data_IF_741104501408
#
_entry.id   IF_741104501408
#
_cell.length_a   1.000
_cell.length_b   1.000
_cell.length_c   1.000
_cell.angle_alpha   90.00
_cell.angle_beta   90.00
_cell.angle_gamma   90.00
#
_symmetry.space_group_name_H-M   'P 1'
#
loop_
_entity.id
_entity.type
_entity.pdbx_description
1 polymer ?
#
# COMPACT_ATOMS: atom_id res chain seq x y z
N UNK A 1 -16.19 8.34 -21.79
CA UNK A 1 -15.69 7.22 -22.22
C UNK A 1 -14.17 7.16 -21.48
N UNK A 2 -13.86 5.75 -21.49
CA UNK A 2 -12.86 5.34 -20.72
C UNK A 2 -11.77 4.39 -21.90
N UNK A 3 -10.88 3.80 -21.66
CA UNK A 3 -10.12 2.88 -22.26
C UNK A 3 -9.68 1.42 -21.42
N UNK A 4 -9.96 0.86 -21.94
CA UNK A 4 -9.02 -0.63 -21.57
C UNK A 4 -7.61 -1.23 -22.05
N UNK A 5 -6.35 -1.46 -21.63
CA UNK A 5 -5.16 -2.16 -22.73
C UNK A 5 -5.03 -3.41 -22.70
N UNK A 6 -4.91 -4.26 -23.37
CA UNK A 6 -4.50 -5.33 -22.95
C UNK A 6 -3.18 -5.62 -23.49
N UNK A 7 -2.03 -6.40 -23.42
CA UNK A 7 -0.66 -6.39 -23.66
C UNK A 7 -0.69 -7.68 -23.69
N UNK A 8 -0.04 -8.15 -25.12
CA UNK A 8 0.48 -9.39 -25.30
C UNK A 8 1.59 -9.56 -26.14
N UNK A 9 2.33 -10.59 -25.56
CA UNK A 9 4.01 -10.67 -26.10
C UNK A 9 4.30 -12.33 -26.84
N UNK A 10 4.87 -12.47 -27.68
CA UNK A 10 4.75 -13.70 -28.38
C UNK A 10 6.54 -13.95 -28.92
N UNK A 11 6.87 -14.58 -28.31
CA UNK A 11 8.51 -15.23 -28.44
C UNK A 11 8.38 -15.81 -29.44
N UNK A 12 9.43 -15.70 -30.85
CA UNK A 12 9.30 -16.34 -32.29
C UNK A 12 10.02 -17.58 -32.70
N UNK A 13 9.89 -17.75 -34.02
CA UNK A 13 11.36 -18.68 -33.77
C UNK A 13 12.57 -18.12 -34.61
N UNK A 14 13.28 -18.45 -34.38
CA UNK A 14 14.51 -17.33 -34.80
C UNK A 14 15.05 -17.35 -36.19
N UNK A 15 14.54 -18.08 -37.11
CA UNK A 15 15.21 -18.85 -38.25
C UNK A 15 14.11 -18.39 -39.20
N UNK A 16 12.83 -17.98 -38.68
CA UNK A 16 11.60 -18.28 -39.81
C UNK A 16 11.11 -16.70 -39.28
N UNK A 17 10.92 -15.59 -37.84
CA UNK A 17 10.08 -14.95 -37.93
C UNK A 17 10.63 -13.73 -38.84
N UNK A 18 11.19 -13.36 -39.45
CA UNK A 18 11.37 -12.61 -40.97
C UNK A 18 10.95 -12.95 -42.21
N UNK A 19 10.74 -14.47 -42.04
CA UNK A 19 10.28 -14.71 -43.57
C UNK A 19 8.93 -14.03 -44.36
N UNK A 20 8.81 -14.28 -45.38
CA UNK A 20 7.65 -13.34 -45.99
C UNK A 20 6.30 -13.82 -45.53
N UNK A 21 6.02 -15.17 -45.33
CA UNK A 21 5.23 -15.71 -44.84
C UNK A 21 4.86 -15.41 -43.19
N UNK A 22 5.69 -15.26 -42.27
CA UNK A 22 5.56 -14.72 -41.44
C UNK A 22 5.36 -13.12 -41.32
N UNK A 23 5.96 -12.40 -42.07
CA UNK A 23 5.32 -10.77 -42.24
C UNK A 23 4.22 -10.79 -43.02
N UNK A 24 3.76 -11.51 -43.81
CA UNK A 24 1.63 -11.39 -44.23
C UNK A 24 0.96 -12.11 -42.56
N UNK A 25 1.53 -12.96 -41.85
CA UNK A 25 0.34 -12.87 -40.68
C UNK A 25 0.93 -11.97 -39.92
N UNK A 26 1.27 -11.35 -39.64
CA UNK A 26 1.90 -10.43 -38.92
C UNK A 26 0.81 -8.91 -39.52
N UNK A 27 0.42 -8.85 -40.52
CA UNK A 27 -0.77 -8.13 -41.34
C UNK A 27 -1.50 -8.32 -41.20
N UNK A 28 -2.28 -9.18 -40.94
CA UNK A 28 -3.57 -9.14 -40.28
C UNK A 28 -3.94 -9.86 -39.02
N UNK A 29 -3.07 -9.28 -37.81
CA UNK A 29 -3.07 -8.66 -36.95
C UNK A 29 -3.75 -8.13 -36.25
N UNK A 30 -3.92 -6.92 -36.46
CA UNK A 30 -4.74 -5.65 -36.41
C UNK A 30 -6.20 -5.93 -36.64
N UNK A 31 -6.65 -7.00 -37.45
CA UNK A 31 -7.90 -7.22 -37.99
C UNK A 31 -8.89 -8.67 -37.44
N UNK A 32 -7.91 -9.07 -36.32
CA UNK A 32 -7.56 -9.92 -35.20
C UNK A 32 -8.43 -9.33 -33.99
N UNK A 33 -7.76 -8.31 -33.74
CA UNK A 33 -7.80 -7.48 -32.02
C UNK A 33 -9.03 -6.80 -32.32
N UNK A 34 -9.25 -5.66 -33.74
CA UNK A 34 -10.27 -5.02 -33.65
C UNK A 34 -11.92 -5.30 -34.48
N UNK A 35 -12.58 -4.62 -33.91
CA UNK A 35 -14.15 -4.53 -34.89
C UNK A 35 -13.96 -3.47 -35.57
N UNK A 36 -15.03 -3.52 -36.86
CA UNK A 36 -15.72 -2.44 -37.25
C UNK A 36 -14.16 -2.16 -38.64
N UNK A 37 -14.59 -1.36 -39.56
CA UNK A 37 -13.38 -0.89 -40.54
C UNK A 37 -11.81 -0.68 -39.42
N UNK A 38 -10.95 -1.47 -39.87
CA UNK A 38 -9.71 -1.22 -39.34
C UNK A 38 -8.64 -0.74 -40.38
N UNK A 39 -8.46 0.39 -40.19
CA UNK A 39 -7.43 1.17 -41.00
C UNK A 39 -6.21 1.19 -40.48
N UNK A 40 -5.01 -0.17 -41.48
CA UNK A 40 -3.56 -0.52 -40.74
C UNK A 40 -2.97 0.64 -41.17
N UNK A 41 -1.87 0.97 -40.61
CA UNK A 41 -0.76 1.69 -40.82
C UNK A 41 0.54 0.64 -41.47
N UNK A 42 0.89 1.43 -42.57
CA UNK A 42 2.55 0.80 -42.85
C UNK A 42 3.40 0.37 -42.28
N UNK A 43 3.91 -0.88 -41.97
CA UNK A 43 5.27 -1.32 -41.52
C UNK A 43 6.90 -0.26 -41.58
N UNK A 44 6.68 0.23 -40.43
CA UNK A 44 8.31 0.80 -40.28
C UNK A 44 9.27 0.21 -39.55
N UNK A 45 10.51 0.77 -40.05
CA UNK A 45 12.01 0.15 -39.33
C UNK A 45 11.95 1.35 -38.54
N UNK A 46 12.30 0.52 -37.27
CA UNK A 46 12.62 1.44 -35.88
C UNK A 46 13.74 1.26 -35.16
N UNK A 47 14.34 1.67 -34.26
CA UNK A 47 15.72 1.78 -33.79
C UNK A 47 16.89 1.67 -34.56
N UNK A 48 18.07 1.43 -34.26
CA UNK A 48 19.23 1.23 -34.78
C UNK A 48 19.38 -0.45 -34.98
N UNK A 49 18.91 -1.10 -34.70
CA UNK A 49 19.10 -2.66 -34.74
C UNK A 49 17.66 -3.39 -35.65
N UNK A 50 17.02 -2.63 -36.22
CA UNK A 50 16.20 -2.87 -37.19
C UNK A 50 15.05 -3.26 -37.08
N UNK A 51 14.41 -3.46 -35.78
CA UNK A 51 12.88 -3.71 -35.25
C UNK A 51 12.01 -2.63 -36.06
N UNK A 52 10.76 -3.54 -36.12
CA UNK A 52 10.09 -2.76 -36.77
C UNK A 52 8.41 -2.76 -36.32
N UNK A 53 7.57 -2.03 -36.58
CA UNK A 53 6.72 -1.57 -35.61
C UNK A 53 5.44 -1.20 -37.14
N UNK A 54 3.81 -1.66 -36.65
CA UNK A 54 3.04 -0.99 -37.14
C UNK A 54 1.66 -0.90 -36.15
N UNK A 55 1.02 0.47 -36.22
CA UNK A 55 -0.53 0.82 -35.56
C UNK A 55 -1.62 0.42 -36.46
N UNK A 56 -2.74 0.61 -36.14
CA UNK A 56 -4.14 0.25 -36.48
C UNK A 56 -4.78 1.15 -36.07
N UNK A 57 -6.01 1.30 -36.68
CA UNK A 57 -7.39 2.17 -35.29
C UNK A 57 -8.20 1.89 -36.41
N UNK A 58 -9.50 1.56 -35.80
CA UNK A 58 -10.57 1.45 -35.61
C UNK A 58 -11.74 2.24 -35.80
N UNK A 59 -12.71 1.99 -36.00
CA UNK A 59 -13.79 3.36 -36.13
C UNK A 59 -14.43 3.94 -35.21
N UNK A 60 -14.28 3.31 -34.04
CA UNK A 60 -14.71 3.56 -32.58
C UNK A 60 -13.76 4.17 -31.78
N UNK A 61 -12.79 4.59 -32.44
CA UNK A 61 -11.71 5.05 -31.71
C UNK A 61 -10.27 3.77 -31.40
N UNK A 62 -10.90 2.58 -30.87
CA UNK A 62 -9.38 1.39 -30.35
C UNK A 62 -8.87 1.33 -31.49
N UNK A 63 -7.63 1.29 -31.44
CA UNK A 63 -6.04 1.03 -31.62
C UNK A 63 -5.44 0.12 -30.82
N UNK A 64 -4.50 -0.15 -31.63
CA UNK A 64 -3.12 -1.05 -31.19
C UNK A 64 -1.85 -0.60 -31.95
N UNK A 65 -0.65 -1.31 -31.18
CA UNK A 65 0.64 -1.03 -31.59
C UNK A 65 1.25 -2.20 -31.48
N UNK A 66 2.14 -2.65 -32.75
CA UNK A 66 2.51 -3.61 -32.96
C UNK A 66 4.30 -3.79 -32.91
N UNK A 67 5.13 -4.34 -32.11
CA UNK A 67 6.04 -4.14 -32.59
C UNK A 67 6.94 -5.65 -32.64
N UNK A 68 7.81 -5.83 -33.62
CA UNK A 68 8.14 -7.35 -33.97
C UNK A 68 10.23 -6.61 -33.51
N UNK A 69 10.50 -7.38 -32.68
CA UNK A 69 11.87 -6.73 -32.42
C UNK A 69 13.02 -7.88 -33.47
N UNK A 70 13.96 -7.79 -33.45
CA UNK A 70 15.28 -8.16 -34.07
C UNK A 70 15.46 -9.29 -33.47
N UNK A 71 15.29 -9.41 -31.74
CA UNK A 71 15.52 -10.59 -31.16
C UNK A 71 14.35 -11.66 -31.14
N UNK A 72 13.47 -11.81 -32.11
CA UNK A 72 11.96 -12.84 -32.50
C UNK A 72 11.33 -12.36 -31.73
N UNK A 73 10.76 -11.59 -31.04
CA UNK A 73 10.04 -11.25 -30.01
C UNK A 73 9.06 -9.93 -30.38
N UNK A 74 7.70 -10.46 -30.28
CA UNK A 74 6.45 -9.62 -30.58
C UNK A 74 5.59 -9.40 -29.91
N UNK A 75 5.59 -7.92 -29.29
CA UNK A 75 4.58 -7.17 -28.62
C UNK A 75 3.47 -6.93 -29.53
N UNK A 76 2.14 -7.16 -28.85
CA UNK A 76 0.50 -6.43 -29.37
C UNK A 76 0.11 -5.73 -27.81
N UNK A 77 0.16 -4.13 -28.33
CA UNK A 77 -0.87 -3.47 -27.29
C UNK A 77 -2.04 -3.64 -27.74
N UNK A 78 -2.66 -3.55 -27.46
CA UNK A 78 -4.50 -3.55 -28.16
C UNK A 78 -5.20 -2.69 -27.15
N UNK A 79 -5.76 -1.23 -27.24
CA UNK A 79 -6.25 0.01 -26.64
C UNK A 79 -7.50 -0.49 -27.19
N UNK A 80 -8.67 -0.79 -26.74
CA UNK A 80 -9.52 -0.59 -26.53
C UNK A 80 -10.48 0.36 -25.49
N UNK A 81 -11.44 1.69 -26.43
CA UNK A 81 -12.21 2.60 -26.16
C UNK A 81 -13.01 2.04 -26.42
N UNK A 82 -13.75 2.88 -25.20
CA UNK A 82 -15.10 2.20 -24.18
C UNK A 82 -15.95 3.37 -24.10
N UNK A 83 -17.28 3.74 -24.59
CA UNK A 83 -17.75 4.42 -24.09
C UNK A 83 -19.11 4.82 -22.90
N UNK A 84 -19.26 3.39 -22.38
CA UNK A 84 -19.95 3.05 -21.78
C UNK A 84 -18.93 2.85 -20.39
N UNK A 85 -18.69 3.71 -19.64
CA UNK A 85 -17.30 4.09 -18.01
C UNK A 85 -18.29 3.03 -17.17
N UNK A 86 -19.59 2.99 -16.82
CA UNK A 86 -19.87 2.00 -15.91
C UNK A 86 -19.22 0.38 -16.43
N UNK A 87 -19.07 0.40 -17.50
CA UNK A 87 -18.40 -1.61 -18.11
C UNK A 87 -17.21 -1.49 -18.22
N UNK A 88 -16.39 -0.43 -17.69
CA UNK A 88 -15.12 -0.56 -17.48
C UNK A 88 -14.59 -0.47 -16.07
N UNK A 89 -15.25 -1.45 -15.31
CA UNK A 89 -14.41 -2.01 -14.22
C UNK A 89 -13.04 -2.79 -13.66
N UNK A 90 -12.24 -2.18 -12.87
CA UNK A 90 -11.34 -3.30 -12.71
C UNK A 90 -11.96 -4.99 -12.15
N UNK A 91 -11.41 -5.82 -12.70
CA UNK A 91 -11.79 -7.30 -12.39
C UNK A 91 -13.30 -7.54 -13.01
N UNK A 92 -13.78 -6.47 -13.34
CA UNK A 92 -15.34 -7.28 -13.85
C UNK A 92 -15.84 -6.35 -14.79
N UNK A 93 -15.23 -6.11 -16.18
CA UNK A 93 -15.49 -5.37 -17.19
C UNK A 93 -15.58 -6.59 -18.42
N UNK A 94 -15.58 -6.00 -19.48
CA UNK A 94 -15.98 -6.43 -21.10
C UNK A 94 -14.11 -7.32 -21.30
N UNK A 95 -13.25 -6.74 -20.69
CA UNK A 95 -11.61 -7.53 -21.17
C UNK A 95 -11.52 -8.03 -19.85
N UNK A 96 -12.47 -8.82 -19.53
CA UNK A 96 -11.37 -9.90 -18.72
C UNK A 96 -10.33 -11.07 -18.94
N UNK A 97 -10.12 -11.69 -18.01
CA UNK A 97 -9.14 -12.58 -18.23
C UNK A 97 -9.61 -13.63 -18.90
N UNK A 98 -10.86 -13.99 -19.40
CA UNK A 98 -10.92 -14.95 -20.36
C UNK A 98 -11.28 -14.17 -21.79
N UNK A 99 -11.49 -12.78 -22.04
CA UNK A 99 -11.37 -12.46 -23.29
C UNK A 99 -9.89 -12.33 -23.60
N UNK A 100 -8.83 -11.82 -22.61
CA UNK A 100 -7.60 -11.75 -22.45
C UNK A 100 -6.95 -12.93 -23.10
N UNK A 101 -7.11 -13.90 -22.51
CA UNK A 101 -6.64 -15.71 -23.31
C UNK A 101 -7.32 -15.85 -24.26
N UNK A 102 -8.67 -15.55 -24.94
CA UNK A 102 -8.82 -15.95 -25.84
C UNK A 102 -8.34 -15.25 -26.93
N UNK A 103 -8.34 -13.62 -27.03
CA UNK A 103 -7.16 -13.31 -27.30
C UNK A 103 -6.09 -13.58 -28.05
N UNK A 104 -5.27 -13.62 -26.79
CA UNK A 104 -4.13 -14.42 -26.94
C UNK A 104 -3.79 -15.54 -27.91
N UNK A 105 -4.55 -16.71 -27.63
CA UNK A 105 -4.78 -17.97 -28.30
C UNK A 105 -5.46 -17.81 -29.91
N UNK A 106 -6.20 -16.97 -29.92
CA UNK A 106 -6.46 -16.58 -31.32
C UNK A 106 -4.98 -15.44 -32.48
N UNK A 107 -4.58 -14.87 -31.69
CA UNK A 107 -3.14 -14.75 -32.42
C UNK A 107 -2.59 -15.45 -32.59
N UNK A 108 -2.27 -16.37 -31.29
CA UNK A 108 -1.23 -17.58 -31.50
C UNK A 108 -1.45 -18.52 -32.17
N UNK A 109 -3.02 -18.77 -32.48
CA UNK A 109 -3.51 -19.86 -33.55
C UNK A 109 -2.63 -19.41 -35.37
N UNK A 110 -3.41 -18.03 -35.10
CA UNK A 110 -3.20 -17.60 -36.46
C UNK A 110 -1.25 -17.61 -36.62
N UNK A 111 -0.77 -17.07 -35.86
CA UNK A 111 0.86 -17.04 -36.30
C UNK A 111 1.06 -18.50 -36.29
N UNK A 112 0.79 -19.56 -35.82
CA UNK A 112 1.04 -20.83 -35.86
C UNK A 112 2.11 -21.10 -35.40
N UNK A 113 3.15 -21.93 -36.21
CA UNK A 113 4.32 -22.43 -36.16
C UNK A 113 5.58 -21.88 -35.64
N UNK A 114 5.32 -19.94 -36.22
CA UNK A 114 5.91 -19.49 -36.01
C UNK A 114 6.21 -18.95 -34.18
N UNK A 115 5.05 -19.15 -33.51
CA UNK A 115 5.07 -18.81 -32.32
C UNK A 115 6.21 -20.10 -31.14
N UNK A 116 6.95 -19.78 -30.23
CA UNK A 116 6.98 -20.58 -29.42
C UNK A 116 6.93 -20.68 -28.32
N UNK A 117 6.19 -19.12 -27.84
CA UNK A 117 5.70 -19.16 -26.62
C UNK A 117 4.88 -17.84 -26.66
N UNK A 118 3.81 -18.00 -26.15
CA UNK A 118 3.01 -16.57 -25.63
C UNK A 118 2.41 -16.45 -24.47
N UNK A 119 2.25 -15.00 -23.80
CA UNK A 119 2.29 -14.64 -22.60
C UNK A 119 1.32 -13.05 -22.87
N UNK A 120 0.03 -13.25 -21.71
CA UNK A 120 -0.48 -12.30 -21.84
C UNK A 120 -0.10 -11.61 -20.35
N UNK A 121 -0.55 -10.37 -19.80
CA UNK A 121 -1.07 -9.51 -18.84
C UNK A 121 -2.10 -10.16 -18.65
N UNK A 122 -2.81 -10.90 -17.56
CA UNK A 122 -4.36 -11.44 -17.27
C UNK A 122 -4.90 -10.38 -16.66
N UNK A 123 -4.93 -9.19 -16.96
CA UNK A 123 -5.91 -7.93 -16.84
C UNK A 123 -5.53 -6.91 -17.26
N UNK A 124 -6.09 -6.21 -18.28
CA UNK A 124 -6.38 -4.78 -19.16
C UNK A 124 -5.55 -3.83 -18.00
N UNK A 125 -4.87 -2.83 -18.14
CA UNK A 125 -4.79 -1.48 -17.65
C UNK A 125 -5.82 -0.52 -18.40
N UNK A 126 -7.16 -0.61 -17.00
CA UNK A 126 -8.12 0.40 -17.81
C UNK A 126 -8.03 1.83 -17.37
N UNK A 127 -8.37 3.31 -18.23
CA UNK A 127 -7.75 4.53 -17.63
C UNK A 127 -9.50 5.26 -17.86
N UNK A 128 -9.67 5.85 -16.78
CA UNK A 128 -11.21 6.41 -17.12
C UNK A 128 -11.47 7.37 -15.88
N UNK A 129 -12.06 9.07 -16.37
CA UNK A 129 -12.00 10.03 -15.49
C UNK A 129 -12.52 9.33 -14.23
N UNK A 130 -13.90 8.26 -14.31
CA UNK A 130 -14.50 8.10 -13.05
C UNK A 130 -13.78 6.77 -12.63
N UNK A 131 -12.95 6.64 -13.06
CA UNK A 131 -12.09 5.08 -12.29
C UNK A 131 -11.31 5.62 -11.50
N UNK A 132 -11.64 6.22 -10.22
CA UNK A 132 -10.73 6.56 -8.94
C UNK A 132 -10.21 5.22 -8.06
N UNK A 133 -9.08 5.24 -8.74
CA UNK A 133 -7.72 4.52 -8.17
C UNK A 133 -7.75 2.92 -8.10
N UNK A 134 -7.56 2.32 -9.68
CA UNK A 134 -7.78 1.32 -9.97
C UNK A 134 -6.50 0.34 -9.78
N UNK A 135 -5.18 1.52 -9.14
CA UNK A 135 -3.82 0.84 -9.22
C UNK A 135 -3.08 1.17 -7.94
N UNK A 136 -2.55 0.70 -7.46
CA UNK A 136 -2.02 1.35 -6.64
C UNK A 136 -0.35 0.48 -6.40
N UNK A 137 0.28 0.78 -5.57
CA UNK A 137 1.78 -0.02 -4.97
C UNK A 137 2.09 -0.41 -3.79
N UNK A 138 2.75 -1.22 -3.78
CA UNK A 138 2.71 -2.09 -2.26
C UNK A 138 3.88 -1.29 -1.60
N UNK A 139 4.71 -1.10 -1.02
CA UNK A 139 5.40 -0.17 0.21
C UNK A 139 7.00 -0.72 -0.32
N UNK A 140 7.06 -2.23 -1.45
CA UNK A 140 7.83 -2.44 -1.60
C UNK A 140 8.12 -2.18 -3.34
N UNK A 141 7.04 -1.75 -3.92
CA UNK A 141 6.86 -0.80 -5.20
C UNK A 141 6.08 -1.94 -6.41
N UNK A 142 5.16 -2.87 -5.75
CA UNK A 142 4.60 -3.77 -6.92
C UNK A 142 3.34 -3.18 -7.00
N UNK A 143 3.22 -3.22 -8.59
CA UNK A 143 1.91 -2.89 -8.68
C UNK A 143 0.77 -3.94 -8.28
N UNK A 144 0.06 -3.37 -7.98
CA UNK A 144 -1.66 -4.22 -7.59
C UNK A 144 -2.68 -3.21 -8.12
N UNK A 145 -3.94 -4.26 -8.88
CA UNK A 145 -4.82 -3.70 -9.25
C UNK A 145 -6.08 -3.82 -7.82
N UNK A 146 -6.83 -2.71 -7.58
CA UNK A 146 -7.64 -2.74 -6.46
C UNK A 146 -9.08 -2.83 -6.86
N UNK A 147 -9.66 -3.39 -5.44
CA UNK A 147 -10.70 -4.37 -5.92
C UNK A 147 -12.24 -2.84 -5.16
N UNK A 148 -11.93 -1.63 -5.48
CA UNK A 148 -12.59 -0.59 -4.78
C UNK A 148 -13.81 -0.48 -6.31
N UNK A 149 -14.94 -0.77 -5.21
CA UNK A 149 -16.40 -0.29 -5.72
C UNK A 149 -16.83 1.12 -5.88
N UNK A 150 -16.45 2.22 -5.27
CA UNK A 150 -17.29 3.93 -4.54
C UNK A 150 -15.87 3.98 -3.87
N UNK A 151 -15.67 5.30 -4.51
CA UNK A 151 -15.32 6.05 -3.55
C UNK A 151 -16.18 7.27 -2.72
N UNK A 152 -15.88 6.68 -1.41
CA UNK A 152 -16.88 7.10 -0.50
C UNK A 152 -17.03 8.53 -0.06
N UNK A 153 -15.43 8.69 0.32
CA UNK A 153 -15.02 10.20 0.78
C UNK A 153 -13.79 10.36 -0.12
N UNK A 154 -13.30 11.63 -0.53
CA UNK A 154 -12.33 12.60 -0.79
C UNK A 154 -12.06 13.86 -0.54
N UNK A 155 -11.02 14.25 -0.23
CA UNK A 155 -10.78 15.70 -0.15
C UNK A 155 -9.61 15.95 -0.33
N UNK A 156 -9.04 17.31 0.01
CA UNK A 156 -7.59 17.78 0.16
C UNK A 156 -7.77 18.51 0.96
N UNK A 157 -6.50 18.20 1.92
CA UNK A 157 -6.09 19.13 2.93
C UNK A 157 -4.90 19.93 3.02
N UNK A 158 -4.57 21.08 3.96
CA UNK A 158 -3.06 21.18 3.33
C UNK A 158 -2.32 20.70 3.59
N UNK A 159 -2.30 19.24 3.94
CA UNK A 159 -1.34 18.57 4.81
C UNK A 159 -1.35 16.98 3.70
N UNK A 160 -2.48 16.75 3.28
CA UNK A 160 -2.62 15.60 2.20
C UNK A 160 -3.66 15.26 1.64
N UNK A 161 -3.89 14.53 0.63
CA UNK A 161 -5.13 14.48 -0.26
C UNK A 161 -5.87 12.99 0.90
N UNK A 162 -7.11 12.90 1.43
CA UNK A 162 -7.39 11.45 2.19
C UNK A 162 -8.83 11.10 1.41
N UNK A 163 -8.67 9.87 1.17
CA UNK A 163 -9.56 9.13 0.31
C UNK A 163 -9.88 8.17 1.18
N UNK A 164 -11.40 7.39 1.39
CA UNK A 164 -11.54 6.72 1.80
C UNK A 164 -12.54 5.95 0.53
N UNK A 165 -12.12 4.56 0.08
CA UNK A 165 -12.23 4.17 -1.16
C UNK A 165 -13.08 2.65 -0.09
N UNK A 166 -14.05 2.38 -0.85
CA UNK A 166 -14.97 0.69 -0.71
C UNK A 166 -14.48 -0.17 -1.60
N UNK A 167 -13.41 -1.00 -0.41
CA UNK A 167 -13.23 -2.15 -1.34
C UNK A 167 -14.66 -3.24 -1.31
N UNK A 168 -14.04 -4.46 -2.19
CA UNK A 168 -14.62 -5.71 -1.82
C UNK A 168 -14.48 -6.54 -0.69
N UNK A 169 -13.45 -7.03 -0.71
CA UNK A 169 -12.78 -7.56 0.00
C UNK A 169 -12.63 -6.81 1.37
N UNK A 170 -12.00 -5.72 1.88
CA UNK A 170 -11.27 -5.23 3.15
C UNK A 170 -12.28 -4.03 3.36
N UNK A 171 -13.74 -4.09 3.03
CA UNK A 171 -14.52 -2.59 3.43
C UNK A 171 -14.54 -1.18 2.86
N UNK A 172 -14.43 -0.65 4.33
CA UNK A 172 -13.69 0.89 3.97
C UNK A 172 -12.42 1.32 4.24
N UNK A 173 -11.44 1.49 3.55
CA UNK A 173 -9.93 2.02 3.31
C UNK A 173 -9.67 3.03 3.53
N UNK A 174 -8.90 3.52 4.15
CA UNK A 174 -8.08 5.13 4.05
C UNK A 174 -6.97 5.04 3.81
N UNK A 175 -7.10 5.54 2.69
CA UNK A 175 -6.03 6.13 1.83
C UNK A 175 -5.41 7.39 2.21
N UNK A 176 -4.39 7.91 2.29
CA UNK A 176 -3.60 8.87 2.79
C UNK A 176 -2.28 9.61 1.53
N UNK A 177 -2.99 10.36 0.63
CA UNK A 177 -1.68 10.51 -0.72
C UNK A 177 -1.59 9.42 -1.42
N UNK A 178 -3.01 8.47 -1.32
CA UNK A 178 -3.07 7.24 -2.19
C UNK A 178 -1.72 6.23 -1.37
N UNK A 179 -1.38 6.40 -0.23
CA UNK A 179 -0.71 5.41 0.54
C UNK A 179 -1.72 4.82 1.70
N UNK A 180 -2.18 3.59 1.31
CA UNK A 180 -3.02 2.51 2.10
C UNK A 180 -2.61 2.52 3.61
N UNK A 181 -3.74 3.40 4.20
CA UNK A 181 -3.21 3.50 5.99
C UNK A 181 -3.81 2.46 6.53
N UNK A 182 -5.26 2.09 6.53
CA UNK A 182 -6.26 1.04 7.63
C UNK A 182 -7.52 0.49 6.32
N UNK A 183 -7.70 -0.75 6.51
CA UNK A 183 -9.47 -1.19 6.40
C UNK A 183 -9.89 -1.69 7.33
N UNK A 184 -11.14 -1.98 7.32
CA UNK A 184 -12.15 -2.18 8.36
C UNK A 184 -11.95 -3.71 8.31
N UNK A 185 -10.81 -4.67 7.80
CA UNK A 185 -10.32 -5.95 7.83
C UNK A 185 -9.20 -5.88 8.54
N UNK A 186 -8.38 -4.52 9.09
CA UNK A 186 -7.12 -4.67 9.37
C UNK A 186 -6.88 -4.64 11.13
N UNK A 187 -7.82 -5.01 11.69
CA UNK A 187 -8.04 -5.08 13.06
C UNK A 187 -6.58 -5.90 13.71
N UNK A 188 -6.43 -7.09 12.89
CA UNK A 188 -5.17 -7.16 13.17
C UNK A 188 -3.71 -6.45 13.12
N UNK A 189 -3.66 -5.46 12.91
CA UNK A 189 -2.44 -4.41 12.32
C UNK A 189 -2.66 -3.66 13.77
N UNK A 190 -3.58 -3.41 14.39
CA UNK A 190 -4.04 -2.25 15.64
C UNK A 190 -4.02 -3.70 16.43
N UNK A 191 -4.16 -4.45 16.89
CA UNK A 191 -4.09 -5.13 17.95
C UNK A 191 -2.37 -5.79 17.86
N UNK A 192 -1.67 -6.13 16.44
CA UNK A 192 -0.59 -6.39 16.90
C UNK A 192 0.93 -5.64 17.25
N UNK A 193 -0.13 -4.17 16.52
CA UNK A 193 0.68 -3.01 17.22
C UNK A 193 0.51 -2.27 18.82
N UNK A 194 -0.65 -2.74 19.48
CA UNK A 194 -0.37 -2.23 20.33
C UNK A 194 -0.28 -3.87 21.38
N UNK A 195 0.37 -5.16 20.85
CA UNK A 195 0.67 -6.46 21.09
C UNK A 195 -0.13 -6.61 22.37
N UNK A 196 -1.99 -6.65 22.00
CA UNK A 196 -2.69 -6.99 22.86
C UNK A 196 -2.65 -8.56 23.25
N UNK A 197 -2.68 -8.47 24.15
CA UNK A 197 -2.46 -10.19 25.36
C UNK A 197 -1.04 -9.98 25.84
N UNK A 198 0.02 -9.46 25.04
CA UNK A 198 1.40 -9.11 25.15
C UNK A 198 1.67 -8.13 26.46
N UNK A 199 0.62 -6.70 26.50
CA UNK A 199 0.90 -5.58 27.23
C UNK A 199 -0.34 -5.36 28.08
N UNK A 200 -0.08 -4.70 28.77
CA UNK A 200 -1.03 -4.42 29.88
C UNK A 200 -1.42 -3.11 29.92
N UNK A 201 -2.41 -2.13 30.04
CA UNK A 201 -2.93 -1.00 29.44
C UNK A 201 -3.59 -0.57 30.45
N UNK A 202 -4.31 -1.62 31.59
CA UNK A 202 -5.15 -1.14 32.49
C UNK A 202 -4.60 -0.17 33.10
N UNK A 203 -4.74 0.83 33.60
CA UNK A 203 -4.41 2.18 34.61
C UNK A 203 -3.18 2.74 34.14
N UNK A 204 -3.03 2.96 32.83
CA UNK A 204 -1.59 2.78 32.32
C UNK A 204 -1.74 4.23 31.59
N UNK A 205 -1.17 5.44 31.44
CA UNK A 205 -0.94 6.77 31.01
C UNK A 205 -0.09 6.54 29.35
N UNK A 206 -0.91 6.72 28.52
CA UNK A 206 -0.41 6.04 27.30
C UNK A 206 -0.25 7.97 25.84
N UNK A 207 0.38 7.95 24.89
CA UNK A 207 0.64 8.90 23.91
C UNK A 207 0.22 7.93 23.06
N UNK A 208 -0.59 8.52 22.34
CA UNK A 208 -0.37 7.85 20.75
C UNK A 208 0.12 8.72 20.09
N UNK A 209 1.17 9.26 18.78
CA UNK A 209 1.25 10.08 18.13
C UNK A 209 0.79 9.45 16.23
N UNK A 210 -0.37 10.43 15.70
CA UNK A 210 -0.62 10.30 14.71
C UNK A 210 -2.13 9.10 15.56
N UNK A 211 -2.75 8.31 14.39
CA UNK A 211 -4.04 7.17 14.84
C UNK A 211 -4.89 8.38 14.40
N UNK A 212 -4.91 9.13 13.36
CA UNK A 212 -6.21 9.52 13.06
C UNK A 212 -7.53 8.80 12.51
N UNK A 213 -7.02 7.60 12.74
CA UNK A 213 -7.95 6.85 12.23
C UNK A 213 -9.40 6.25 13.01
N UNK A 214 -8.23 6.06 14.55
CA UNK A 214 -8.73 6.36 15.81
C UNK A 214 -8.99 4.46 15.95
N UNK A 215 -8.81 3.65 15.43
CA UNK A 215 -8.37 2.74 15.60
C UNK A 215 -7.40 2.29 16.88
N UNK A 216 -6.24 2.69 17.25
CA UNK A 216 -5.34 2.56 17.87
C UNK A 216 -6.11 3.16 19.59
N UNK A 217 -7.01 3.82 19.35
CA UNK A 217 -7.13 4.79 20.43
C UNK A 217 -8.79 4.03 20.90
N UNK A 218 -9.65 3.30 20.10
CA UNK A 218 -10.46 2.67 20.15
C UNK A 218 -10.00 1.29 20.94
N UNK A 219 -9.68 0.57 20.43
CA UNK A 219 -8.83 -0.54 20.68
C UNK A 219 -8.33 -0.14 22.53
N UNK A 220 -7.54 0.49 22.58
CA UNK A 220 -6.77 1.04 24.13
C UNK A 220 -7.77 1.37 25.63
N UNK A 221 -9.10 2.28 24.67
CA UNK A 221 -10.12 2.10 25.58
C UNK A 221 -10.79 1.24 26.46
N UNK A 222 -10.87 0.28 25.85
CA UNK A 222 -11.34 -1.45 25.93
C UNK A 222 -10.46 -1.91 27.14
N UNK A 223 -9.25 -1.41 27.01
CA UNK A 223 -8.09 -2.02 27.89
C UNK A 223 -8.40 -0.72 29.53
N UNK A 224 -9.11 -0.17 29.85
CA UNK A 224 -9.17 0.95 30.82
C UNK A 224 -7.97 1.61 31.19
N UNK A 225 -7.55 2.14 30.22
CA UNK A 225 -6.53 2.89 30.68
C UNK A 225 -6.93 4.37 31.95
N UNK A 226 -5.54 4.69 32.61
CA UNK A 226 -5.81 5.66 33.33
C UNK A 226 -5.89 6.91 32.63
N UNK A 227 -5.14 7.45 31.60
CA UNK A 227 -5.32 8.74 30.44
C UNK A 227 -4.66 8.01 29.30
N UNK A 228 -5.43 8.16 28.08
CA UNK A 228 -4.70 8.71 26.84
C UNK A 228 -4.66 9.91 25.89
N UNK A 229 -3.45 10.18 25.54
CA UNK A 229 -3.51 11.54 24.76
C UNK A 229 -3.67 10.65 22.99
N UNK A 230 -4.18 11.63 22.17
CA UNK A 230 -4.16 10.80 21.03
C UNK A 230 -3.56 12.65 20.65
N UNK A 231 -2.35 12.84 19.66
CA UNK A 231 -1.92 13.80 18.67
C UNK A 231 -1.88 13.61 17.15
N UNK A 232 -2.93 14.37 16.92
CA UNK A 232 -3.46 14.26 15.19
C UNK A 232 -3.14 15.51 14.59
N UNK A 233 -2.50 15.70 13.53
CA UNK A 233 -2.19 16.53 13.07
C UNK A 233 -3.01 17.17 12.50
N UNK A 234 -3.85 16.43 11.06
CA UNK A 234 -4.42 16.52 10.59
C UNK A 234 -6.09 16.80 10.98
N UNK A 235 -7.28 17.49 11.42
CA UNK A 235 -8.71 16.61 11.72
C UNK A 235 -9.42 16.59 10.82
N UNK A 236 -8.89 16.80 9.70
CA UNK A 236 -10.19 16.03 8.41
C UNK A 236 -10.05 14.63 8.61
N UNK A 237 -8.69 14.36 8.31
CA UNK A 237 -8.62 12.44 9.04
C UNK A 237 -9.54 12.32 10.25
N UNK A 238 -9.45 12.71 11.28
CA UNK A 238 -10.23 12.36 12.41
C UNK A 238 -12.07 12.42 11.85
N UNK A 239 -12.49 13.58 11.06
CA UNK A 239 -13.53 13.77 10.58
C UNK A 239 -13.96 12.48 9.74
N UNK A 240 -13.57 12.51 8.88
CA UNK A 240 -13.37 11.44 7.74
C UNK A 240 -13.89 9.80 8.59
N UNK A 241 -12.83 9.43 9.43
CA UNK A 241 -12.66 8.32 9.82
C UNK A 241 -14.11 8.32 10.79
N UNK A 242 -14.55 9.24 12.09
CA UNK A 242 -15.58 9.24 12.39
C UNK A 242 -16.68 8.68 11.92
N UNK A 243 -16.68 9.55 10.58
CA UNK A 243 -17.83 9.13 9.82
C UNK A 243 -18.31 7.78 9.19
N UNK A 244 -16.71 7.45 8.45
CA UNK A 244 -17.02 6.75 7.34
C UNK A 244 -15.92 5.13 7.89
N UNK A 245 -15.28 5.22 8.94
CA UNK A 245 -14.41 4.35 9.56
C UNK A 245 -14.90 3.29 10.47
N UNK A 246 -16.25 3.47 11.00
CA UNK A 246 -16.98 2.47 11.59
C UNK A 246 -16.62 1.69 12.47
N UNK A 247 -16.02 0.90 11.71
CA UNK A 247 -15.71 -0.57 11.87
C UNK A 247 -14.20 -0.87 12.63
N UNK A 248 -13.40 0.34 12.61
CA UNK A 248 -11.74 0.51 13.01
C UNK A 248 -12.11 1.46 14.04
N UNK A 249 -12.72 2.42 14.16
CA UNK A 249 -12.96 3.57 15.57
C UNK A 249 -14.33 3.48 16.06
N UNK A 250 -15.40 2.70 16.04
CA UNK A 250 -16.81 3.00 16.59
C UNK A 250 -17.12 4.46 16.71
N UNK A 251 -17.64 4.95 18.22
CA UNK A 251 -17.85 5.84 18.37
C UNK A 251 -17.04 6.76 18.65
N UNK A 252 -15.73 6.31 18.97
CA UNK A 252 -14.48 6.38 20.25
C UNK A 252 -14.28 8.23 19.30
N UNK A 253 -14.03 8.70 17.71
CA UNK A 253 -13.54 9.51 17.27
C UNK A 253 -15.13 10.70 17.22
N UNK A 254 -16.26 10.53 18.01
CA UNK A 254 -17.14 11.12 17.91
C UNK A 254 -17.26 12.31 18.76
N UNK A 255 -16.60 12.24 19.95
CA UNK A 255 -16.40 13.22 20.80
C UNK A 255 -14.40 13.31 21.04
N UNK A 256 -13.63 14.06 20.98
CA UNK A 256 -12.47 14.65 21.40
C UNK A 256 -11.71 14.83 22.76
N UNK A 257 -13.31 14.23 23.34
CA UNK A 257 -12.38 14.74 25.11
C UNK A 257 -13.45 13.93 25.42
N UNK A 258 -12.66 12.93 26.41
CA UNK A 258 -14.44 11.98 27.28
C UNK A 258 -13.34 11.56 28.69
N UNK A 259 -13.69 10.80 29.49
CA UNK A 259 -13.45 10.91 30.81
C UNK A 259 -11.77 10.18 31.04
N UNK A 260 -11.43 9.30 30.11
CA UNK A 260 -9.82 8.86 30.32
C UNK A 260 -9.20 9.16 28.90
N UNK A 261 -9.64 10.05 27.89
CA UNK A 261 -8.78 10.64 27.21
C UNK A 261 -8.92 11.70 25.94
N UNK A 262 -8.04 12.43 25.58
CA UNK A 262 -8.32 13.50 24.58
C UNK A 262 -7.68 13.56 23.57
N UNK A 263 -8.10 13.71 22.07
CA UNK A 263 -7.22 13.92 20.92
C UNK A 263 -7.69 15.46 21.04
N UNK A 264 -5.76 15.68 20.40
CA UNK A 264 -5.28 16.87 20.50
C UNK A 264 -5.00 17.23 19.20
N UNK A 265 -5.56 18.53 18.80
CA UNK A 265 -4.83 18.37 16.99
C UNK A 265 -3.79 19.32 17.23
N UNK A 266 -2.40 18.83 16.60
CA UNK A 266 -1.29 19.48 16.84
C UNK A 266 -0.14 18.35 16.14
N UNK A 267 1.28 18.84 15.77
CA UNK A 267 2.03 18.41 15.14
C UNK A 267 2.55 17.36 16.79
N UNK A 268 2.90 15.65 16.22
CA UNK A 268 3.07 15.39 17.77
C UNK A 268 4.74 15.21 18.03
N UNK A 269 5.70 16.30 17.36
CA UNK A 269 6.49 17.08 17.78
C UNK A 269 6.70 18.07 18.80
N UNK A 270 5.82 18.68 18.34
CA UNK A 270 5.26 19.72 19.24
C UNK A 270 4.99 19.02 20.82
N UNK A 271 3.66 18.01 20.71
CA UNK A 271 3.36 17.15 22.10
C UNK A 271 5.08 16.91 22.32
N UNK A 272 5.98 16.39 21.72
CA UNK A 272 6.85 15.55 22.39
C UNK A 272 7.83 16.59 23.09
N UNK A 273 7.83 17.72 23.04
CA UNK A 273 9.25 19.04 23.51
C UNK A 273 7.86 19.36 24.65
N UNK A 274 6.67 19.36 24.63
CA UNK A 274 6.07 19.96 25.40
C UNK A 274 5.65 18.56 26.71
N UNK A 275 5.95 17.80 26.48
CA UNK A 275 6.01 16.86 27.59
C UNK A 275 7.01 16.21 28.02
N UNK A 276 8.57 17.02 27.14
CA UNK A 276 9.46 16.75 27.95
C UNK A 276 10.01 18.11 28.44
N UNK A 277 9.41 19.51 28.17
CA UNK A 277 9.19 20.22 29.18
C UNK A 277 8.68 20.38 30.91
N UNK A 278 7.84 19.93 30.56
CA UNK A 278 6.71 19.73 31.39
C UNK A 278 7.14 18.63 32.50
N UNK A 279 8.27 17.87 32.26
CA UNK A 279 8.18 16.68 32.90
C UNK A 279 7.18 15.81 32.89
N UNK A 280 6.02 15.79 32.08
CA UNK A 280 4.93 14.39 31.38
C UNK A 280 5.70 13.16 31.30
N UNK A 281 5.21 12.17 31.71
CA UNK A 281 5.69 10.52 31.69
C UNK A 281 4.81 9.60 31.35
N UNK A 282 5.00 9.08 30.39
CA UNK A 282 3.99 8.19 29.57
C UNK A 282 4.55 6.60 30.03
N UNK A 283 3.71 5.32 30.32
CA UNK A 283 3.80 4.01 30.10
C UNK A 283 3.97 3.36 29.04
N UNK A 284 3.55 4.52 27.95
CA UNK A 284 3.23 3.64 26.26
C UNK A 284 3.69 5.23 25.67
N UNK A 285 4.17 5.02 24.46
CA UNK A 285 4.30 5.84 23.59
C UNK A 285 4.23 5.06 22.54
N UNK A 286 3.08 5.15 21.58
CA UNK A 286 2.83 5.04 20.66
C UNK A 286 2.96 5.44 19.14
N UNK A 287 3.69 5.22 18.34
CA UNK A 287 3.95 6.00 17.25
C UNK A 287 3.04 5.22 16.08
N UNK A 288 2.26 5.43 15.89
CA UNK A 288 0.81 5.43 14.44
C UNK A 288 1.15 6.52 13.23
N UNK A 289 2.23 7.26 13.23
CA UNK A 289 2.35 8.12 11.93
C UNK A 289 2.58 7.09 10.55
N UNK A 290 2.21 8.39 9.85
CA UNK A 290 2.12 7.44 8.39
C UNK A 290 4.03 7.24 8.17
N UNK A 291 4.19 6.61 7.01
CA UNK A 291 5.53 5.92 7.08
C UNK A 291 6.75 7.28 6.12
N UNK A 292 5.91 8.12 5.69
CA UNK A 292 6.16 9.18 5.03
C UNK A 292 5.95 10.50 5.98
N UNK A 293 6.73 11.83 6.53
CA UNK A 293 6.29 12.84 6.81
C UNK A 293 5.35 13.97 6.28
N UNK A 294 4.57 13.85 6.55
CA UNK A 294 3.18 15.11 5.86
C UNK A 294 4.06 16.15 5.42
N UNK A 295 5.12 16.71 5.45
CA UNK A 295 5.77 17.64 4.91
C UNK A 295 7.53 17.36 3.90
N UNK A 296 6.97 15.94 3.46
CA UNK A 296 8.05 15.19 2.62
C UNK A 296 8.55 16.34 1.74
N UNK A 297 7.53 16.18 0.58
CA UNK A 297 7.72 16.90 -0.58
C UNK A 297 8.22 18.65 -0.64
N UNK A 298 8.37 19.02 1.05
CA UNK A 298 8.78 20.03 1.38
C UNK A 298 10.33 19.96 1.77
N UNK A 299 10.78 18.94 2.37
CA UNK A 299 12.05 18.55 3.05
C UNK A 299 12.89 17.00 2.27
N UNK A 300 12.52 16.69 1.06
CA UNK A 300 12.70 15.54 0.52
C UNK A 300 12.90 14.08 1.64
N UNK A 301 13.73 13.23 0.81
CA UNK A 301 13.45 11.86 1.35
C UNK A 301 14.38 11.14 2.20
N UNK A 302 14.94 12.16 2.63
CA UNK A 302 16.15 11.92 3.79
C UNK A 302 15.55 12.32 5.41
N UNK A 303 14.69 13.31 5.06
CA UNK A 303 13.46 13.88 6.17
C UNK A 303 13.16 13.10 7.38
N UNK A 304 11.78 11.98 6.54
CA UNK A 304 11.51 10.80 7.48
C UNK A 304 12.44 10.21 8.23
N UNK A 305 13.46 9.86 7.91
CA UNK A 305 14.52 8.75 8.74
C UNK A 305 15.46 10.13 9.54
N UNK A 306 15.22 10.88 9.32
CA UNK A 306 15.80 11.94 10.86
C UNK A 306 14.61 12.40 11.81
N UNK A 307 13.40 12.48 11.30
CA UNK A 307 12.00 12.79 12.26
C UNK A 307 11.93 11.34 12.65
N UNK A 308 12.09 10.59 11.83
CA UNK A 308 11.48 9.05 13.02
C UNK A 308 12.79 8.90 14.44
N UNK A 309 14.12 9.32 13.84
CA UNK A 309 15.14 9.26 14.79
C UNK A 309 14.89 10.12 16.11
N UNK A 310 14.34 11.30 15.36
CA UNK A 310 13.79 12.36 16.81
C UNK A 310 12.55 11.81 17.72
N UNK A 311 11.68 11.37 16.86
CA UNK A 311 10.42 10.67 17.71
C UNK A 311 10.99 10.06 18.09
N UNK A 312 11.58 8.68 18.24
CA UNK A 312 12.03 7.81 18.73
C UNK A 312 13.24 8.40 20.02
N UNK A 313 13.94 9.49 19.78
CA UNK A 313 14.82 10.18 20.87
C UNK A 313 13.58 10.59 21.78
N UNK A 314 12.87 11.77 21.24
CA UNK A 314 12.21 12.42 22.47
C UNK A 314 10.87 11.63 23.16
N UNK A 315 10.38 10.15 22.42
CA UNK A 315 9.65 9.19 22.85
C UNK A 315 10.19 8.52 24.05
N UNK A 316 11.64 8.21 24.07
CA UNK A 316 11.97 7.38 25.09
C UNK A 316 12.28 8.33 26.36
N UNK A 317 12.83 9.78 26.43
CA UNK A 317 13.08 10.75 27.13
C UNK A 317 11.48 10.79 27.99
N UNK A 318 10.69 10.73 27.40
CA UNK A 318 9.30 10.93 28.06
C UNK A 318 8.86 9.68 28.49
N UNK A 319 9.38 8.18 28.59
CA UNK A 319 8.78 7.57 28.94
C UNK A 319 9.11 6.94 30.38
N UNK A 320 8.23 6.38 31.17
CA UNK A 320 8.61 6.22 32.76
C UNK A 320 9.57 4.85 32.68
N UNK A 321 10.58 4.56 33.69
CA UNK A 321 11.36 3.58 33.42
C UNK A 321 11.11 2.28 32.87
N UNK A 322 10.16 1.89 33.58
CA UNK A 322 9.32 0.56 32.57
C UNK A 322 8.38 0.48 31.46
N UNK A 323 8.37 2.04 30.96
CA UNK A 323 7.66 2.10 29.81
C UNK A 323 8.29 1.69 28.57
N UNK A 324 7.40 1.54 27.61
CA UNK A 324 7.26 0.95 26.11
C UNK A 324 7.04 2.09 24.90
N UNK A 325 7.95 2.14 24.13
CA UNK A 325 7.76 2.63 22.67
C UNK A 325 7.01 1.60 21.34
N UNK A 326 5.83 1.38 21.25
CA UNK A 326 5.72 0.69 20.09
C UNK A 326 5.24 1.34 18.95
N UNK A 327 6.13 0.82 17.85
CA UNK A 327 5.94 1.72 16.61
C UNK A 327 5.50 1.03 15.35
N UNK A 328 5.15 1.68 14.13
CA UNK A 328 4.82 1.03 12.89
C UNK A 328 5.97 1.02 12.31
N UNK A 329 6.69 -0.09 11.96
CA UNK A 329 7.58 0.05 11.25
C UNK A 329 7.59 -0.20 9.66
N UNK A 330 8.46 -0.75 8.57
CA UNK A 330 7.32 -1.03 7.37
C UNK A 330 7.36 -2.27 6.79
N UNK A 331 7.13 -2.25 5.44
CA UNK A 331 6.57 -3.96 4.88
C UNK A 331 8.40 -4.46 4.99
N UNK A 332 8.05 -5.48 5.48
CA UNK A 332 9.42 -7.03 5.29
C UNK A 332 10.15 -6.98 4.35
N UNK A 333 9.55 -6.59 2.98
CA UNK A 333 10.68 -6.40 2.17
C UNK A 333 11.25 -5.86 2.08
N UNK A 334 10.74 -4.26 2.68
CA UNK A 334 11.87 -2.70 2.73
C UNK A 334 12.93 -3.16 4.00
N UNK A 335 14.29 -4.05 3.57
CA UNK A 335 14.94 -4.20 4.28
C UNK A 335 16.25 -3.11 4.77
N UNK A 336 15.93 -2.10 3.91
CA UNK A 336 16.71 -1.13 4.31
C UNK A 336 16.32 -0.14 5.34
N UNK A 337 15.20 0.60 5.20
CA UNK A 337 14.07 0.92 6.11
C UNK A 337 13.81 0.13 7.59
N UNK A 338 13.79 -1.18 7.83
CA UNK A 338 13.68 -1.99 9.12
C UNK A 338 15.42 -1.79 9.52
N UNK A 339 16.21 -2.36 8.88
CA UNK A 339 17.80 -2.02 9.31
C UNK A 339 17.76 -0.96 9.79
N UNK A 340 17.42 0.06 8.96
CA UNK A 340 17.62 2.04 9.27
C UNK A 340 17.17 1.92 11.21
N UNK A 341 15.77 1.33 11.38
CA UNK A 341 15.33 1.78 12.71
C UNK A 341 15.43 0.97 13.60
N UNK A 342 16.34 -0.11 13.33
CA UNK A 342 17.03 -1.08 14.06
C UNK A 342 18.21 -0.82 14.40
N UNK A 343 18.78 -0.38 13.60
CA UNK A 343 20.49 0.42 14.35
C UNK A 343 20.19 1.63 14.62
N UNK A 344 19.05 2.25 14.65
CA UNK A 344 19.19 3.79 15.75
C UNK A 344 18.77 3.10 16.93
N UNK A 345 17.65 2.11 17.10
CA UNK A 345 17.28 1.54 18.52
C UNK A 345 18.43 1.43 19.34
N UNK A 346 19.45 0.16 18.20
CA UNK A 346 20.56 -0.07 18.97
C UNK A 346 21.76 1.12 19.28
N UNK A 347 21.65 2.39 18.46
CA UNK A 347 22.48 3.17 18.85
C UNK A 347 22.00 4.45 20.00
N UNK A 348 20.81 4.30 20.49
CA UNK A 348 20.21 4.70 21.75
C UNK A 348 20.18 3.86 22.84
N UNK A 349 20.71 2.75 22.51
CA UNK A 349 21.41 1.76 23.74
C UNK A 349 20.03 0.69 24.00
N UNK A 350 19.05 0.92 23.26
CA UNK A 350 17.49 -0.05 23.79
C UNK A 350 17.63 -1.48 23.17
N UNK A 351 16.52 -1.98 23.81
CA UNK A 351 16.38 -3.55 22.96
C UNK A 351 14.94 -3.17 22.09
N UNK A 352 14.63 -4.33 21.38
CA UNK A 352 13.33 -4.00 20.81
C UNK A 352 13.01 -5.92 20.45
N UNK A 353 11.51 -5.77 20.55
CA UNK A 353 11.34 -7.07 19.53
C UNK A 353 10.30 -6.33 18.81
N UNK A 354 10.68 -7.42 17.22
CA UNK A 354 10.03 -7.34 16.23
C UNK A 354 8.91 -8.17 15.80
N UNK A 355 7.68 -8.20 15.82
CA UNK A 355 6.55 -8.58 15.62
C UNK A 355 6.31 -8.68 13.83
N UNK A 356 6.09 -9.65 13.03
CA UNK A 356 5.67 -9.40 11.46
C UNK A 356 4.57 -10.02 11.62
N UNK A 357 3.61 -9.13 11.02
CA UNK A 357 2.32 -9.72 10.72
C UNK A 357 1.71 -9.19 9.14
N UNK A 358 0.89 -10.24 8.53
CA UNK A 358 -0.23 -9.60 7.24
C UNK A 358 -1.35 -9.03 7.74
N UNK A 359 -0.81 -7.78 7.11
CA UNK A 359 -2.06 -6.87 7.00
C UNK A 359 -2.89 -6.60 5.81
N UNK A 360 -4.04 -7.74 6.03
CA UNK A 360 -5.26 -7.77 4.99
C UNK A 360 -5.19 -6.67 3.69
N UNK A 361 -5.69 -5.11 4.13
CA UNK A 361 -5.71 -4.10 3.31
C UNK A 361 -4.46 -4.14 2.52
N UNK A 362 -3.52 -3.87 3.15
CA UNK A 362 -1.95 -3.35 2.66
C UNK A 362 -1.76 -4.74 1.59
N UNK A 363 -2.24 -6.01 1.93
CA UNK A 363 -1.98 -7.28 1.10
C UNK A 363 -0.21 -7.34 1.33
N UNK A 364 0.28 -7.00 2.15
CA UNK A 364 1.54 -7.32 2.28
C UNK A 364 1.84 -7.60 4.33
N UNK A 365 3.29 -8.10 4.51
CA UNK A 365 2.99 -8.32 6.27
C UNK A 365 4.25 -6.98 6.16
N UNK A 366 4.15 -6.79 7.15
CA UNK A 366 4.46 -5.80 8.20
C UNK A 366 5.47 -6.11 9.54
N UNK A 367 6.72 -4.92 9.80
CA UNK A 367 7.43 -5.28 10.89
C UNK A 367 6.47 -4.39 11.80
N UNK A 368 6.48 -4.44 13.22
CA UNK A 368 5.50 -3.59 14.29
C UNK A 368 6.84 -4.17 15.51
N UNK A 369 7.11 -3.07 15.89
CA UNK A 369 8.15 -3.43 17.02
C UNK A 369 7.73 -2.81 18.10
N UNK A 370 8.13 -3.38 19.43
CA UNK A 370 7.81 -2.86 20.73
C UNK A 370 9.59 -2.72 21.37
N UNK A 371 9.72 -1.37 21.66
CA UNK A 371 11.17 -0.72 21.98
C UNK A 371 11.25 -0.65 23.51
N UNK A 372 12.27 -0.87 24.33
CA UNK A 372 12.63 -1.36 25.60
C UNK A 372 13.78 -0.45 26.19
N UNK A 373 14.31 -0.27 27.25
CA UNK A 373 15.33 0.36 27.90
C UNK A 373 16.15 -0.99 28.15
N UNK A 374 17.29 -1.10 28.28
CA UNK A 374 18.11 -2.44 28.64
C UNK A 374 17.88 -2.80 29.95
N UNK A 375 17.24 -2.00 30.91
CA UNK A 375 16.81 -2.13 32.54
C UNK A 375 16.27 -3.53 32.70
N UNK A 376 15.23 -3.66 31.75
CA UNK A 376 14.19 -5.34 31.99
C UNK A 376 14.66 -6.48 32.36
N UNK A 377 16.27 -6.68 31.62
CA UNK A 377 16.39 -8.11 31.77
C UNK A 377 17.00 -8.72 32.75
N UNK A 378 17.15 -7.97 34.15
CA UNK A 378 17.81 -8.15 35.44
C UNK A 378 16.61 -8.51 36.55
N UNK A 379 15.52 -8.51 36.05
CA UNK A 379 14.65 -8.46 37.43
C UNK A 379 13.86 -9.58 37.66
N UNK A 380 13.59 -10.50 36.50
CA UNK A 380 12.36 -11.75 36.43
C UNK A 380 13.49 -13.17 36.03
N UNK A 381 14.89 -13.08 36.46
CA UNK A 381 15.71 -14.00 35.87
C UNK A 381 16.04 -14.90 36.47
N UNK A 382 15.74 -14.83 38.09
CA UNK A 382 17.01 -15.58 38.91
C UNK A 382 16.02 -16.07 40.24
N UNK A 383 14.54 -16.56 40.15
CA UNK A 383 14.09 -17.70 41.15
C UNK A 383 13.53 -18.82 39.97
N UNK A 384 13.85 -19.99 39.52
CA UNK A 384 13.07 -20.99 39.35
C UNK A 384 14.04 -21.95 38.76
N UNK A 385 15.47 -22.30 38.74
CA UNK A 385 15.97 -23.83 38.53
C UNK A 385 17.15 -24.28 39.33
N UNK A 386 16.84 -24.20 40.78
CA UNK A 386 17.87 -25.22 41.50
C UNK A 386 17.14 -26.17 42.70
N UNK A 387 16.47 -27.29 41.90
CA UNK A 387 15.55 -28.35 42.62
C UNK A 387 15.58 -29.64 41.72
N UNK A 388 16.52 -30.32 41.30
CA UNK A 388 16.60 -31.85 41.34
C UNK A 388 16.69 -33.03 40.50
N UNK A 389 17.94 -33.15 40.68
CA UNK A 389 18.35 -34.55 40.39
C UNK A 389 18.31 -34.70 41.95
N UNK A 390 17.72 -36.27 41.85
CA UNK A 390 17.68 -37.36 42.84
C UNK A 390 16.32 -38.60 42.48
N UNK A 391 16.87 -39.17 41.15
CA UNK A 391 16.42 -40.58 41.46
C UNK A 391 16.24 -41.56 40.32
#
# INVERSE_FOLDING_TARGET
MGTATVMLCFTLDEETFESAEACKLYQAIPKLCLEGNVKVYPWCKCGEKGDKRSTATSDNGSHLAIHLYHFAYLTVDVTFVEQEIEELKPMTGPYDMDFIKDLEKKIKNHLGEFVNKSYSLDCPIVRSPSVTWAYGHTADERLFEADYEETVFETDTKRQNIKIMKSREFGNVLLLDNDIMIGDSDLVYTETLLGIGRNEFKDKTILILGGGDGGTLHELLKQSPAYVLMAEIDEEVIKACSKYMKKVCGNTLEKWEGKNYQIKICDCLCELKEALVSGTKYDYVINDLTEFSVDMDIHGFETPFKTNCEVLELSIKILRPDGKYLSRGNCLSDHDYNNQFERDVKTLNLDFKRTDVHVPSFRETYCLYEVTNHHDKNEHGSDLEQTSHKR
#
